data_IF_594074132522
#
_entry.id   IF_594074132522
#
_cell.length_a   1.000
_cell.length_b   1.000
_cell.length_c   1.000
_cell.angle_alpha   90.00
_cell.angle_beta   90.00
_cell.angle_gamma   90.00
#
_symmetry.space_group_name_H-M   'P 1'
#
loop_
_entity.id
_entity.type
_entity.pdbx_description
1 polymer ?
#
# COMPACT_ATOMS: atom_id res chain seq x y z
N UNK A 1 14.91 -0.28 24.74
CA UNK A 1 15.22 -0.25 23.71
C UNK A 1 14.36 -1.73 23.21
N UNK A 2 12.97 -2.09 22.36
CA UNK A 2 11.72 -2.85 22.45
C UNK A 2 12.52 -3.62 20.94
N UNK A 3 13.62 -3.87 20.91
CA UNK A 3 13.63 -5.23 19.97
C UNK A 3 12.60 -6.42 20.21
N UNK A 4 11.46 -6.49 18.98
CA UNK A 4 10.78 -7.91 19.30
C UNK A 4 11.05 -8.37 18.23
N UNK A 5 11.84 -9.91 18.13
CA UNK A 5 12.04 -10.69 16.90
C UNK A 5 11.28 -11.40 16.61
N UNK A 6 10.54 -10.91 15.76
CA UNK A 6 9.55 -11.07 14.51
C UNK A 6 8.40 -10.12 14.56
N UNK A 7 8.84 -8.74 14.90
CA UNK A 7 7.68 -7.63 14.55
C UNK A 7 8.29 -6.43 13.87
N UNK A 8 9.88 -6.70 13.61
CA UNK A 8 10.92 -5.78 12.90
C UNK A 8 11.71 -6.61 12.71
N UNK A 9 12.01 -6.29 11.39
CA UNK A 9 13.13 -7.15 10.47
C UNK A 9 14.35 -6.42 10.30
N UNK A 10 14.99 -7.53 10.43
CA UNK A 10 16.97 -6.50 9.58
C UNK A 10 16.57 -5.66 8.79
N UNK A 11 17.69 -4.57 8.91
CA UNK A 11 17.39 -3.45 7.58
C UNK A 11 17.77 -3.95 6.04
N UNK A 12 16.31 -3.42 5.71
CA UNK A 12 16.53 -3.39 3.88
C UNK A 12 15.43 -4.08 3.74
N UNK A 13 14.79 -5.25 4.06
CA UNK A 13 14.10 -6.41 2.95
C UNK A 13 12.45 -5.32 3.55
N UNK A 14 11.81 -4.58 4.06
CA UNK A 14 10.91 -4.28 4.55
C UNK A 14 10.27 -3.85 3.40
N UNK A 15 10.17 -3.23 3.07
CA UNK A 15 10.11 -2.38 1.87
C UNK A 15 9.39 -3.49 0.44
N UNK A 16 10.16 -4.41 0.03
CA UNK A 16 10.41 -5.62 -1.05
C UNK A 16 9.07 -6.47 -0.47
N UNK A 17 9.05 -7.25 1.11
CA UNK A 17 8.35 -8.15 1.56
C UNK A 17 6.91 -7.24 1.70
N UNK A 18 6.95 -6.12 2.20
CA UNK A 18 5.34 -5.55 1.85
C UNK A 18 4.99 -5.44 0.38
N UNK A 19 5.40 -5.26 -0.99
CA UNK A 19 5.50 -5.27 -2.34
C UNK A 19 4.52 -6.63 -2.51
N UNK A 20 5.58 -8.02 -1.98
CA UNK A 20 5.13 -9.05 -2.28
C UNK A 20 4.22 -9.51 -1.77
N UNK A 21 3.87 -8.94 -0.47
CA UNK A 21 2.40 -9.43 0.39
C UNK A 21 1.56 -8.72 -0.32
N UNK A 22 1.83 -7.28 -0.92
CA UNK A 22 0.08 -7.18 -1.59
C UNK A 22 -0.06 -7.94 -2.99
N UNK A 23 1.19 -7.71 -3.71
CA UNK A 23 1.08 -8.21 -4.84
C UNK A 23 0.53 -9.79 -4.64
N UNK A 24 0.73 -10.80 -4.05
CA UNK A 24 0.22 -12.04 -3.92
C UNK A 24 -1.03 -11.85 -3.23
N UNK A 25 -1.63 -11.12 -2.95
CA UNK A 25 -3.12 -10.82 -2.77
C UNK A 25 -3.99 -10.48 -3.14
N UNK A 26 -3.44 -10.24 -4.17
CA UNK A 26 -3.90 -9.44 -5.61
C UNK A 26 -4.71 -8.07 -5.14
N UNK A 27 -3.76 -7.10 -4.63
CA UNK A 27 -3.84 -6.03 -3.54
C UNK A 27 -2.95 -4.79 -4.95
N UNK A 28 -3.38 -3.64 -4.86
CA UNK A 28 -2.97 -2.52 -5.97
C UNK A 28 -1.38 -2.10 -5.17
N UNK A 29 -0.53 -2.12 -6.34
CA UNK A 29 0.78 -1.58 -5.42
C UNK A 29 0.81 -0.61 -4.65
N UNK A 30 1.11 -0.31 -3.26
CA UNK A 30 1.43 0.46 -2.60
C UNK A 30 2.31 2.06 -3.38
N UNK A 31 1.90 3.31 -2.43
CA UNK A 31 2.64 3.84 -2.85
C UNK A 31 3.39 4.37 -1.97
N UNK A 32 4.76 4.74 -2.22
CA UNK A 32 6.08 5.20 -0.66
C UNK A 32 6.21 6.36 -1.63
N UNK A 33 5.97 7.62 -0.20
CA UNK A 33 6.61 8.92 0.19
C UNK A 33 8.20 9.22 0.81
N UNK A 34 8.79 9.77 1.03
CA UNK A 34 9.92 10.10 1.90
C UNK A 34 9.69 11.76 2.35
N UNK A 35 9.93 12.39 2.72
CA UNK A 35 9.62 13.80 3.51
C UNK A 35 11.16 13.63 4.49
N UNK A 36 11.49 14.59 4.73
CA UNK A 36 12.30 14.98 5.81
C UNK A 36 11.63 14.99 7.09
N UNK A 37 10.43 14.99 7.74
CA UNK A 37 9.56 14.60 8.66
C UNK A 37 9.27 13.33 8.98
N UNK A 38 9.34 12.61 8.03
CA UNK A 38 9.26 11.04 7.61
C UNK A 38 8.88 10.44 6.71
N UNK A 39 8.21 9.03 6.85
CA UNK A 39 8.02 8.29 5.66
C UNK A 39 6.59 7.90 5.63
N UNK A 40 5.91 8.26 4.86
CA UNK A 40 4.65 7.65 4.70
C UNK A 40 4.41 6.50 3.48
N UNK A 41 3.56 5.29 4.23
CA UNK A 41 3.29 4.15 3.37
C UNK A 41 1.67 4.46 2.95
N UNK A 42 1.38 4.43 1.84
CA UNK A 42 -0.41 4.70 1.32
C UNK A 42 -0.92 3.46 0.95
N UNK A 43 -1.48 2.60 1.06
CA UNK A 43 -2.10 1.47 0.86
C UNK A 43 -3.44 1.60 0.62
N UNK A 44 -3.99 1.42 -0.95
CA UNK A 44 -5.24 1.24 -1.28
C UNK A 44 -6.18 -0.01 -1.33
N UNK A 45 -7.05 -0.27 -0.15
CA UNK A 45 -7.93 -1.54 -0.27
C UNK A 45 -9.36 -1.42 -0.94
N UNK A 46 -9.24 -0.21 -1.72
CA UNK A 46 -10.87 -0.24 -2.10
C UNK A 46 -10.51 0.42 -3.30
N UNK A 47 -10.15 -0.23 -4.55
CA UNK A 47 -10.24 -0.31 -5.82
C UNK A 47 -11.51 -0.02 -6.92
N UNK A 48 -12.48 -0.32 -6.06
CA UNK A 48 -14.17 -0.79 -7.03
C UNK A 48 -14.83 0.24 -5.80
N UNK A 49 -14.29 1.45 -4.89
CA UNK A 49 -15.88 1.95 -4.62
C UNK A 49 -15.90 2.88 -5.20
N UNK A 50 -17.45 3.45 -5.46
CA UNK A 50 -17.98 4.17 -6.46
C UNK A 50 -17.25 5.56 -6.43
N UNK A 51 -16.57 5.51 -5.43
CA UNK A 51 -15.90 7.27 -5.74
C UNK A 51 -14.75 6.98 -6.49
N UNK A 52 -13.76 6.07 -5.95
CA UNK A 52 -12.73 5.78 -7.16
C UNK A 52 -12.51 5.22 -8.37
N UNK A 53 -14.09 4.41 -8.78
CA UNK A 53 -14.41 4.04 -10.16
C UNK A 53 -14.57 5.90 -10.96
N UNK A 54 -15.22 6.50 -10.05
CA UNK A 54 -15.98 7.62 -10.75
C UNK A 54 -14.41 8.59 -11.16
N UNK A 55 -13.45 8.64 -10.43
CA UNK A 55 -12.27 9.50 -10.28
C UNK A 55 -11.32 8.80 -11.71
N UNK A 56 -11.56 7.20 -12.13
CA UNK A 56 -10.56 6.74 -13.34
C UNK A 56 -11.88 6.96 -14.83
N UNK A 57 -12.60 7.74 -14.21
CA UNK A 57 -13.52 8.51 -15.68
C UNK A 57 -14.42 7.22 -15.98
N UNK A 58 -15.14 6.15 -15.17
CA UNK A 58 -16.20 5.09 -15.65
C UNK A 58 -17.63 5.92 -15.58
N UNK A 59 -18.15 5.73 -16.16
CA UNK A 59 -19.44 6.17 -15.93
C UNK A 59 -20.32 5.38 -15.27
N UNK A 60 -21.44 5.34 -15.05
CA UNK A 60 -22.71 4.64 -14.15
C UNK A 60 -23.09 3.86 -14.11
N UNK A 61 -22.74 3.46 -15.35
CA UNK A 61 -23.18 1.54 -15.94
C UNK A 61 -21.31 1.20 -15.79
N UNK A 62 -20.37 1.78 -15.32
CA UNK A 62 -18.75 0.48 -15.10
C UNK A 62 -18.85 1.38 -13.71
N UNK A 63 -19.45 2.00 -12.93
CA UNK A 63 -19.03 1.82 -11.78
C UNK A 63 -20.10 1.19 -11.37
#
# INVERSE_FOLDING_TARGET
MNYRPGLVERYGSGIERIMTALHSAGMPIPTFSSTPLGFTLTMRMDLLTGSVLREMGLNERQV
#
